data_IF_454481430342
#
_entry.id   IF_454481430342
#
_cell.length_a   1.000
_cell.length_b   1.000
_cell.length_c   1.000
_cell.angle_alpha   90.00
_cell.angle_beta   90.00
_cell.angle_gamma   90.00
#
_symmetry.space_group_name_H-M   'P 1'
#
loop_
_entity.id
_entity.type
_entity.pdbx_description
1 polymer ?
#
# COMPACT_ATOMS: atom_id res chain seq x y z
N UNK A 1 -9.75 16.37 -3.37
CA UNK A 1 -9.95 14.69 -3.35
C UNK A 1 -10.19 14.64 -4.63
N UNK A 2 -11.25 14.34 -5.37
CA UNK A 2 -11.53 14.15 -6.82
C UNK A 2 -10.39 14.19 -7.36
N UNK A 3 -9.39 14.86 -7.88
CA UNK A 3 -8.61 15.35 -8.67
C UNK A 3 -7.47 13.87 -8.19
N UNK A 4 -7.24 13.36 -7.03
CA UNK A 4 -5.96 12.48 -6.80
C UNK A 4 -6.67 10.95 -6.93
N UNK A 5 -8.09 10.60 -6.90
CA UNK A 5 -8.75 9.14 -7.55
C UNK A 5 -8.86 9.19 -8.65
N UNK A 6 -8.53 10.10 -9.53
CA UNK A 6 -8.67 10.50 -10.95
C UNK A 6 -7.20 9.73 -11.85
N UNK A 7 -6.37 10.68 -10.81
CA UNK A 7 -4.65 10.34 -10.61
C UNK A 7 -4.57 8.29 -10.71
N UNK A 8 -5.11 7.97 -9.71
CA UNK A 8 -4.72 6.46 -9.32
C UNK A 8 -5.06 5.96 -10.48
N UNK A 9 -6.43 6.42 -10.91
CA UNK A 9 -7.27 5.47 -11.79
C UNK A 9 -6.35 5.91 -13.33
N UNK A 10 -5.86 6.89 -13.83
CA UNK A 10 -5.03 7.19 -14.62
C UNK A 10 -4.22 6.00 -14.27
N UNK A 11 -3.01 6.07 -13.31
CA UNK A 11 -2.21 5.40 -13.20
C UNK A 11 -2.11 3.92 -13.26
N UNK A 12 -2.99 3.33 -12.83
CA UNK A 12 -3.63 1.91 -13.27
C UNK A 12 -3.83 1.83 -14.79
N UNK A 13 -4.59 2.53 -15.12
CA UNK A 13 -5.24 1.98 -16.19
C UNK A 13 -3.48 2.43 -17.55
N UNK A 14 -2.84 3.29 -17.14
CA UNK A 14 -1.44 3.10 -17.91
C UNK A 14 -0.74 1.96 -17.31
N UNK A 15 -0.80 1.22 -16.24
CA UNK A 15 0.13 -0.04 -15.78
C UNK A 15 -0.60 -1.43 -16.43
N UNK A 16 -1.84 -0.46 -17.07
CA UNK A 16 -2.83 -1.92 -17.52
C UNK A 16 -2.31 -2.21 -19.00
N UNK A 17 -2.48 -0.75 -19.26
CA UNK A 17 -2.51 -0.47 -21.06
C UNK A 17 -1.26 0.08 -21.71
N UNK A 18 -0.18 0.37 -20.95
CA UNK A 18 0.96 0.87 -21.86
C UNK A 18 1.95 -0.10 -20.90
N UNK A 19 2.54 -1.23 -21.99
CA UNK A 19 3.86 -2.34 -21.37
C UNK A 19 4.85 -1.16 -21.22
N UNK A 20 5.21 -0.21 -21.90
CA UNK A 20 6.46 0.56 -21.14
C UNK A 20 6.51 0.82 -19.49
N UNK A 21 5.08 1.68 -19.30
CA UNK A 21 4.65 1.50 -17.93
C UNK A 21 4.57 0.76 -17.28
N UNK A 22 3.67 -0.46 -17.60
CA UNK A 22 3.97 -1.21 -16.74
C UNK A 22 5.85 -2.21 -16.76
N UNK A 23 6.11 -2.26 -17.33
CA UNK A 23 7.74 -2.62 -17.36
C UNK A 23 8.27 -1.88 -16.35
N UNK A 24 8.22 -0.40 -16.53
CA UNK A 24 8.84 0.60 -15.44
C UNK A 24 8.75 -0.02 -14.18
N UNK A 25 7.43 -0.23 -14.15
CA UNK A 25 6.85 -0.09 -12.05
C UNK A 25 7.63 -1.76 -11.92
N UNK A 26 7.23 -2.74 -12.56
CA UNK A 26 7.66 -4.37 -13.01
C UNK A 26 9.13 -4.36 -12.38
N UNK A 27 9.94 -3.70 -12.94
CA UNK A 27 11.72 -3.95 -12.88
C UNK A 27 12.09 -2.89 -11.36
N UNK A 28 11.16 -1.60 -10.92
CA UNK A 28 11.59 -1.07 -10.07
C UNK A 28 11.29 -1.51 -8.68
N UNK A 29 9.97 -2.56 -9.02
CA UNK A 29 9.34 -3.33 -7.67
C UNK A 29 10.42 -4.76 -7.52
N UNK A 30 11.49 -5.32 -8.57
CA UNK A 30 12.28 -6.06 -8.64
C UNK A 30 13.65 -5.74 -8.32
N UNK A 31 13.70 -4.74 -8.80
CA UNK A 31 15.02 -4.07 -8.00
C UNK A 31 15.38 -3.29 -6.59
N UNK A 32 14.13 -3.41 -6.18
CA UNK A 32 14.11 -2.70 -4.75
C UNK A 32 13.51 -3.78 -3.92
N UNK A 33 12.51 -4.28 -4.17
CA UNK A 33 12.30 -5.83 -3.48
C UNK A 33 13.02 -7.17 -3.72
N UNK A 34 13.15 -7.22 -5.07
CA UNK A 34 13.84 -8.70 -5.17
C UNK A 34 13.07 -9.87 -4.84
N UNK A 35 13.57 -10.57 -4.21
CA UNK A 35 13.09 -11.92 -3.72
C UNK A 35 11.99 -11.57 -2.47
N UNK A 36 12.32 -10.19 -1.84
CA UNK A 36 11.59 -9.78 -0.33
C UNK A 36 12.86 -9.43 0.54
N UNK A 37 12.73 -8.55 1.66
CA UNK A 37 13.15 -8.27 2.02
C UNK A 37 13.40 -8.71 3.58
N UNK A 38 14.82 -9.29 3.96
CA UNK A 38 15.20 -10.21 5.52
C UNK A 38 15.65 -9.09 6.07
N UNK A 39 15.03 -8.72 7.59
CA UNK A 39 15.62 -8.49 8.66
C UNK A 39 17.18 -9.03 8.56
N UNK A 40 17.95 -7.46 8.86
CA UNK A 40 19.22 -7.57 9.35
C UNK A 40 19.65 -7.39 10.70
N UNK A 41 19.41 -8.24 12.03
CA UNK A 41 19.56 -7.45 13.21
C UNK A 41 20.66 -7.19 13.57
N UNK A 42 20.75 -5.63 13.86
CA UNK A 42 22.35 -5.18 14.68
C UNK A 42 21.81 -4.85 15.97
N UNK A 43 22.69 -5.87 17.05
CA UNK A 43 22.36 -5.80 18.62
C UNK A 43 23.50 -5.12 18.82
N UNK A 44 23.26 -3.79 19.42
CA UNK A 44 24.53 -3.82 20.67
C UNK A 44 24.56 -4.31 21.43
N UNK A 45 25.61 -5.19 21.69
CA UNK A 45 25.35 -5.89 23.00
C UNK A 45 26.40 -5.01 23.68
N UNK A 46 27.09 -4.42 23.50
CA UNK A 46 27.69 -3.64 24.97
C UNK A 46 27.08 -3.14 25.40
N UNK A 47 26.14 -2.67 24.82
CA UNK A 47 24.63 -1.35 25.61
C UNK A 47 23.71 -2.40 26.06
N UNK A 48 23.66 -3.67 25.81
CA UNK A 48 22.81 -4.28 26.59
C UNK A 48 23.70 -5.33 27.67
N UNK A 49 24.58 -5.46 27.53
CA UNK A 49 25.74 -5.84 28.68
C UNK A 49 25.82 -8.05 28.19
N UNK A 50 25.63 -7.59 27.00
CA UNK A 50 25.42 -9.30 26.06
C UNK A 50 26.85 -9.52 25.72
N UNK A 51 26.99 -10.69 25.71
CA UNK A 51 28.85 -11.32 25.58
C UNK A 51 28.37 -11.41 24.06
N UNK A 52 29.39 -11.48 23.16
CA UNK A 52 29.22 -11.79 21.80
C UNK A 52 28.56 -12.79 21.24
N UNK A 53 29.45 -14.27 22.22
CA UNK A 53 27.81 -15.43 21.59
C UNK A 53 26.32 -15.51 21.87
N UNK A 54 26.19 -14.53 23.02
CA UNK A 54 24.63 -14.36 23.27
C UNK A 54 23.94 -13.59 22.11
N UNK A 55 24.66 -12.23 21.87
CA UNK A 55 24.22 -11.51 20.79
C UNK A 55 23.85 -11.71 19.68
N UNK A 56 24.87 -13.11 19.08
CA UNK A 56 25.05 -14.23 18.15
C UNK A 56 23.95 -14.96 18.02
N UNK A 57 23.30 -15.37 19.43
CA UNK A 57 22.26 -16.46 19.41
C UNK A 57 20.83 -15.72 19.30
N UNK A 58 21.02 -14.66 20.01
CA UNK A 58 19.92 -13.68 19.67
C UNK A 58 19.32 -13.33 18.47
N UNK A 59 20.62 -12.74 17.55
CA UNK A 59 19.98 -12.35 16.32
C UNK A 59 19.70 -13.22 15.48
N UNK A 60 20.29 -14.75 15.69
CA UNK A 60 19.95 -15.92 15.21
C UNK A 60 18.61 -16.11 15.03
N UNK A 61 18.56 -16.30 16.46
CA UNK A 61 16.68 -16.55 17.16
C UNK A 61 15.68 -15.57 16.24
N UNK A 62 15.96 -14.37 16.25
CA UNK A 62 15.15 -13.39 15.75
C UNK A 62 15.10 -13.44 14.73
N UNK A 63 15.88 -13.89 13.62
CA UNK A 63 15.82 -14.31 12.27
C UNK A 63 15.40 -15.36 11.80
N UNK A 64 15.64 -16.79 12.63
CA UNK A 64 14.81 -17.54 12.51
C UNK A 64 13.11 -17.78 12.92
N UNK A 65 12.68 -16.53 14.19
CA UNK A 65 11.45 -16.75 14.23
C UNK A 65 10.83 -16.23 13.49
N UNK A 66 11.41 -14.89 12.60
CA UNK A 66 10.53 -13.83 11.34
C UNK A 66 10.77 -15.02 10.61
N UNK A 67 11.75 -15.67 10.24
CA UNK A 67 11.10 -16.88 9.46
C UNK A 67 10.21 -17.79 9.22
N UNK A 68 10.24 -17.65 10.10
CA UNK A 68 8.72 -18.98 10.55
C UNK A 68 7.60 -18.05 10.42
N UNK A 69 7.44 -16.93 11.16
CA UNK A 69 6.32 -16.18 10.59
C UNK A 69 6.11 -15.65 9.34
N UNK A 70 7.22 -15.14 8.51
CA UNK A 70 7.75 -14.71 7.15
C UNK A 70 7.20 -15.86 6.08
N UNK A 71 7.78 -17.01 6.34
CA UNK A 71 7.45 -17.74 4.70
C UNK A 71 5.98 -18.13 4.83
N UNK A 72 5.37 -17.92 5.81
CA UNK A 72 4.04 -18.65 5.66
C UNK A 72 3.23 -17.88 4.97
N UNK A 73 1.89 -18.47 4.60
CA UNK A 73 0.75 -17.52 4.33
C UNK A 73 0.15 -16.85 5.57
N UNK A 74 0.75 -17.38 6.52
CA UNK A 74 -0.44 -17.41 8.15
C UNK A 74 0.07 -15.65 8.45
N UNK A 75 0.97 -15.50 8.13
CA UNK A 75 1.25 -13.97 7.98
C UNK A 75 0.30 -12.86 7.61
N UNK A 76 -0.23 -13.52 6.43
CA UNK A 76 -1.06 -12.87 5.49
C UNK A 76 -3.15 -12.93 6.59
N UNK A 77 -3.35 -11.52 6.53
CA UNK A 77 -4.93 -11.61 7.08
C UNK A 77 -6.02 -12.33 6.19
N UNK A 78 -5.83 -12.53 4.53
CA UNK A 78 -6.22 -13.37 3.63
C UNK A 78 -5.91 -14.31 3.78
N UNK A 79 -4.81 -15.03 4.45
CA UNK A 79 -4.20 -16.28 4.16
C UNK A 79 -3.47 -16.57 2.41
N UNK A 80 -3.48 -15.70 1.37
CA UNK A 80 -3.16 -15.71 0.18
C UNK A 80 -1.86 -16.03 0.24
N UNK A 81 -0.88 -14.59 0.59
CA UNK A 81 0.29 -14.37 -0.17
C UNK A 81 1.45 -14.52 1.59
N UNK A 82 2.57 -14.92 0.92
CA UNK A 82 3.48 -14.90 1.99
C UNK A 82 4.09 -13.31 2.67
N UNK A 83 4.83 -13.19 3.42
CA UNK A 83 5.15 -12.04 3.81
C UNK A 83 5.92 -10.99 2.63
N UNK A 84 7.04 -11.66 1.62
CA UNK A 84 7.68 -11.37 0.46
C UNK A 84 6.91 -10.99 -0.71
N UNK A 85 5.60 -11.96 -1.06
CA UNK A 85 4.72 -11.55 -1.52
C UNK A 85 3.81 -9.65 -1.39
N UNK A 86 3.72 -10.05 -0.10
CA UNK A 86 2.94 -8.86 0.41
C UNK A 86 3.92 -7.52 0.69
N UNK A 87 5.00 -8.01 0.67
CA UNK A 87 6.54 -6.75 0.00
C UNK A 87 6.26 -6.35 -1.40
N UNK A 88 6.64 -6.83 -2.02
CA UNK A 88 6.48 -7.43 -3.94
C UNK A 88 4.84 -6.19 -3.69
N UNK A 89 4.07 -6.82 -3.51
CA UNK A 89 2.33 -6.24 -3.73
C UNK A 89 2.28 -5.00 -2.73
N UNK A 90 2.73 -4.87 -2.39
CA UNK A 90 2.63 -3.47 -1.40
C UNK A 90 3.67 -2.43 -1.80
N UNK A 91 4.82 -3.13 -2.34
CA UNK A 91 5.36 -1.60 -3.12
C UNK A 91 5.28 -1.31 -4.47
N UNK A 92 4.36 -2.18 -5.43
CA UNK A 92 3.62 -2.34 -6.48
C UNK A 92 2.24 -1.11 -6.55
N UNK A 93 1.65 -1.45 -5.59
CA UNK A 93 0.94 -0.74 -5.09
C UNK A 93 1.06 0.96 -4.39
N UNK A 94 1.83 1.01 -3.63
CA UNK A 94 2.52 2.27 -3.44
C UNK A 94 3.37 3.24 -4.60
N UNK A 95 3.59 2.21 -6.09
CA UNK A 95 3.95 3.32 -7.35
C UNK A 95 2.88 3.39 -7.97
N UNK A 96 2.04 2.82 -8.24
CA UNK A 96 0.76 2.72 -9.03
C UNK A 96 -0.09 3.76 -8.21
N UNK A 97 -0.19 3.80 -6.97
CA UNK A 97 -1.26 4.83 -5.99
C UNK A 97 -0.76 5.92 -5.72
N UNK A 98 0.46 5.91 -5.12
CA UNK A 98 1.04 6.97 -4.50
C UNK A 98 1.59 6.55 -2.88
N UNK A 99 0.57 5.57 -2.65
CA UNK A 99 0.29 5.04 -1.46
C UNK A 99 0.05 3.85 -0.99
N UNK A 100 0.68 3.36 0.05
CA UNK A 100 -0.03 1.94 0.46
C UNK A 100 -0.42 1.90 1.71
N UNK A 101 -1.26 1.18 2.50
CA UNK A 101 -1.65 1.07 3.12
C UNK A 101 -1.87 -0.31 4.19
N UNK A 102 -0.93 -1.05 5.17
CA UNK A 102 -1.40 -2.19 5.78
C UNK A 102 -1.47 -1.81 7.08
N UNK A 103 -2.83 -2.77 7.22
CA UNK A 103 -3.52 -3.17 8.71
C UNK A 103 -2.51 -4.08 9.58
N UNK A 104 -2.66 -3.56 10.86
CA UNK A 104 -1.46 -4.90 11.65
C UNK A 104 -2.80 -5.60 12.63
N UNK A 105 -4.07 -6.62 12.32
CA UNK A 105 -4.42 -6.90 13.28
C UNK A 105 -3.63 -8.25 13.84
N UNK A 106 -4.33 -8.80 15.11
CA UNK A 106 -4.11 -9.16 15.87
C UNK A 106 -4.59 -10.35 16.22
N UNK A 107 -4.55 -11.59 15.46
CA UNK A 107 -6.07 -12.57 15.18
C UNK A 107 -4.97 -14.02 15.64
N UNK A 108 -5.49 -14.00 16.96
CA UNK A 108 -5.24 -15.36 17.57
C UNK A 108 -6.08 -16.99 16.96
N UNK A 109 -5.29 -17.61 16.58
CA UNK A 109 -5.74 -19.09 16.08
C UNK A 109 -4.63 -20.10 16.37
N UNK A 110 -6.13 -21.18 16.91
CA UNK A 110 -5.48 -22.11 17.30
C UNK A 110 -4.47 -23.02 16.33
N UNK A 111 -2.87 -23.43 17.26
CA UNK A 111 -2.13 -24.17 16.14
C UNK A 111 -1.29 -23.15 15.92
N UNK A 112 -1.23 -21.63 15.86
CA UNK A 112 -0.40 -20.88 15.61
C UNK A 112 0.33 -19.95 16.55
N UNK A 113 1.65 -19.98 16.58
CA UNK A 113 2.38 -19.30 17.72
C UNK A 113 2.58 -17.77 17.08
N UNK A 114 1.63 -17.08 16.33
CA UNK A 114 2.00 -15.94 15.74
C UNK A 114 0.98 -15.61 15.66
N UNK A 115 0.58 -14.34 16.42
CA UNK A 115 -0.82 -13.42 16.34
C UNK A 115 -1.05 -12.28 15.24
N UNK A 116 0.28 -11.71 15.04
CA UNK A 116 0.22 -10.28 13.81
C UNK A 116 0.20 -10.96 12.37
N UNK A 117 -1.06 -10.69 12.03
CA UNK A 117 -1.38 -10.74 10.49
C UNK A 117 -0.75 -9.33 9.94
N UNK A 118 -1.17 -9.11 8.06
CA UNK A 118 -0.75 -8.11 7.64
C UNK A 118 -1.63 -7.95 6.95
N UNK A 119 -2.63 -6.90 6.53
CA UNK A 119 -4.04 -6.64 5.85
C UNK A 119 -3.50 -5.58 5.04
N UNK A 120 -3.36 -5.75 3.51
CA UNK A 120 -3.01 -4.74 2.47
C UNK A 120 -4.70 -4.41 2.27
N UNK A 121 -4.72 -3.38 2.16
CA UNK A 121 -5.83 -2.14 2.06
C UNK A 121 -5.47 -1.21 0.68
N UNK A 122 -6.49 -1.70 -0.39
CA UNK A 122 -6.71 -0.48 -1.92
C UNK A 122 -6.49 0.84 -1.13
N UNK A 123 -5.70 1.73 -1.60
CA UNK A 123 -5.32 3.37 -1.34
C UNK A 123 -6.80 4.06 -1.08
N UNK A 124 -7.76 3.52 -2.20
CA UNK A 124 -9.19 3.85 -2.69
C UNK A 124 -10.21 3.74 -1.78
N UNK A 125 -9.75 2.33 -0.73
CA UNK A 125 -10.69 2.42 0.22
C UNK A 125 -10.10 3.13 1.58
N UNK A 126 -9.05 3.43 1.67
CA UNK A 126 -8.85 4.69 3.07
C UNK A 126 -9.26 6.06 1.75
N UNK A 127 -10.46 6.49 2.81
CA UNK A 127 -11.26 7.50 2.18
C UNK A 127 -12.40 8.20 3.07
N UNK A 128 -12.47 9.54 2.79
CA UNK A 128 -13.58 10.47 4.30
C UNK A 128 -14.73 9.74 3.87
N UNK A 129 -15.56 9.36 5.10
CA UNK A 129 -16.68 8.70 5.17
C UNK A 129 -17.69 10.21 4.37
N UNK A 130 -18.82 9.30 3.94
CA UNK A 130 -19.76 9.96 2.73
C UNK A 130 -18.79 10.80 1.41
N UNK A 131 -17.99 10.20 0.72
CA UNK A 131 -16.44 11.12 0.56
C UNK A 131 -16.15 12.55 0.66
N UNK A 132 -16.82 13.14 1.54
CA UNK A 132 -16.06 14.74 2.24
C UNK A 132 -15.12 14.73 3.41
N UNK A 133 -14.63 15.43 2.94
CA UNK A 133 -13.38 15.74 3.81
C UNK A 133 -13.60 16.89 4.91
N UNK A 134 -13.20 16.44 6.11
CA UNK A 134 -13.62 17.51 7.00
C UNK A 134 -12.53 18.40 7.38
N UNK A 135 -12.53 19.62 7.38
CA UNK A 135 -11.20 20.46 7.99
C UNK A 135 -11.39 21.21 9.50
N UNK A 136 -12.69 20.78 10.13
CA UNK A 136 -12.74 21.32 11.13
C UNK A 136 -13.67 20.67 12.25
N UNK A 137 -13.31 21.20 13.29
CA UNK A 137 -13.75 19.67 14.46
C UNK A 137 -15.55 19.18 13.73
N UNK A 138 -15.49 18.15 14.13
CA UNK A 138 -16.85 17.71 13.98
C UNK A 138 -17.40 16.07 14.60
N UNK A 139 -18.26 15.58 14.27
CA UNK A 139 -18.35 14.65 15.31
C UNK A 139 -18.79 13.61 14.14
N UNK A 140 -18.13 12.61 13.41
CA UNK A 140 -18.66 11.44 12.36
C UNK A 140 -18.61 9.65 12.99
N UNK A 141 -19.85 9.47 13.01
CA UNK A 141 -20.08 7.98 13.50
C UNK A 141 -19.84 8.34 14.99
N UNK A 142 -20.37 8.69 16.02
CA UNK A 142 -20.15 8.98 16.93
C UNK A 142 -18.64 9.63 17.76
N UNK A 143 -17.40 9.52 16.79
CA UNK A 143 -16.46 10.10 17.53
C UNK A 143 -16.14 11.32 16.95
N UNK A 144 -15.67 11.69 18.21
CA UNK A 144 -15.01 13.74 17.93
C UNK A 144 -13.91 13.37 17.22
N UNK A 145 -13.94 13.58 16.04
CA UNK A 145 -12.92 14.69 14.99
C UNK A 145 -12.22 16.07 14.85
N UNK A 146 -11.24 16.17 14.68
CA UNK A 146 -10.42 17.44 14.57
C UNK A 146 -10.48 17.90 12.93
N UNK A 147 -9.63 16.82 12.16
CA UNK A 147 -9.95 16.48 10.70
C UNK A 147 -9.65 15.49 10.08
N UNK A 148 -10.60 15.04 9.10
CA UNK A 148 -10.59 13.98 8.01
C UNK A 148 -10.20 14.75 6.56
N UNK A 149 -9.17 14.54 6.02
CA UNK A 149 -8.60 14.24 4.74
C UNK A 149 -8.13 13.07 3.31
N UNK A 150 -8.89 12.88 3.40
CA UNK A 150 -8.83 11.80 2.07
C UNK A 150 -8.34 10.19 3.09
N UNK A 151 -9.83 9.74 4.05
CA UNK A 151 -9.54 9.36 5.06
C UNK A 151 -8.41 9.41 6.22
N UNK A 152 -7.81 9.87 6.23
CA UNK A 152 -6.77 9.92 7.22
C UNK A 152 -7.12 11.32 8.25
N UNK A 153 -7.59 10.83 9.45
CA UNK A 153 -7.60 11.52 10.74
C UNK A 153 -6.86 11.98 11.42
N UNK A 154 -6.71 13.69 11.77
CA UNK A 154 -5.48 14.31 12.16
C UNK A 154 -6.24 15.19 13.99
N UNK A 155 -5.43 14.97 14.71
CA UNK A 155 -5.66 16.24 16.03
C UNK A 155 -5.14 17.35 15.34
N UNK A 156 -5.41 18.27 16.80
CA UNK A 156 -5.06 19.83 16.45
C UNK A 156 -3.70 19.94 15.82
N UNK A 157 -2.91 19.03 16.44
CA UNK A 157 -1.53 19.69 15.73
C UNK A 157 -0.84 18.93 14.71
N UNK A 158 -2.04 18.41 14.02
CA UNK A 158 -1.53 16.90 12.88
C UNK A 158 -0.68 16.27 12.40
N UNK A 159 -1.12 15.95 14.38
CA UNK A 159 -0.54 14.13 14.05
C UNK A 159 -1.64 13.25 13.79
N UNK A 160 -1.33 11.67 13.11
CA UNK A 160 -2.32 11.22 12.70
C UNK A 160 -2.65 10.15 13.42
N UNK A 161 -4.17 10.33 13.96
CA UNK A 161 -4.63 9.33 15.14
C UNK A 161 -5.35 8.38 14.48
N UNK A 162 -5.75 8.44 13.56
CA UNK A 162 -7.20 7.15 12.87
C UNK A 162 -6.92 7.24 11.01
N UNK A 163 -7.61 6.37 10.75
CA UNK A 163 -7.80 5.92 9.27
C UNK A 163 -8.98 5.64 9.10
N UNK A 164 -10.30 6.02 8.34
CA UNK A 164 -11.06 5.70 7.73
C UNK A 164 -11.08 4.89 6.98
N UNK A 165 -11.50 3.91 6.82
CA UNK A 165 -11.27 2.26 5.97
C UNK A 165 -12.87 2.10 5.43
N UNK A 166 -12.97 1.90 4.00
CA UNK A 166 -14.48 2.02 3.78
C UNK A 166 -14.42 0.11 3.17
N UNK A 167 -15.79 -0.41 3.44
CA UNK A 167 -15.66 -2.30 3.16
C UNK A 167 -15.86 -2.31 2.24
N UNK A 168 -16.36 -1.08 0.96
CA UNK A 168 -15.96 -1.71 -0.69
C UNK A 168 -15.34 -0.75 -0.95
N UNK A 169 -14.89 -0.76 -2.47
CA UNK A 169 -13.87 0.30 -3.28
C UNK A 169 -15.05 1.44 -3.37
N UNK A 170 -14.35 2.39 -3.02
CA UNK A 170 -15.43 3.79 -3.45
C UNK A 170 -16.58 3.30 -5.39
N UNK A 171 -15.16 3.03 -6.37
CA UNK A 171 -15.65 3.11 -7.76
C UNK A 171 -16.31 1.79 -8.26
N UNK A 172 -16.29 0.99 -7.28
CA UNK A 172 -16.67 -0.54 -7.42
C UNK A 172 -18.17 -0.44 -8.16
N UNK A 173 -18.70 -1.20 -8.63
CA UNK A 173 -19.85 -1.94 -9.26
C UNK A 173 -20.82 -2.54 -7.94
N UNK A 174 -21.39 -1.79 -7.01
CA UNK A 174 -22.33 -1.81 -5.57
C UNK A 174 -23.23 -2.52 -6.50
N UNK A 175 -23.64 -3.65 -5.85
CA UNK A 175 -24.95 -4.12 -6.67
C UNK A 175 -26.25 -3.46 -4.78
N UNK A 176 -26.99 -2.88 -5.62
CA UNK A 176 -27.97 -1.85 -4.51
C UNK A 176 -28.73 -2.74 -3.58
N UNK A 177 -28.21 -4.17 -4.03
CA UNK A 177 -29.06 -5.49 -2.66
C UNK A 177 -27.81 -5.94 -1.55
N UNK A 178 -27.06 -4.98 -1.71
CA UNK A 178 -25.55 -5.25 -0.68
C UNK A 178 -26.53 -5.11 0.53
N UNK A 179 -26.67 -6.42 1.65
CA UNK A 179 -27.42 -5.50 2.46
C UNK A 179 -27.01 -4.83 3.62
N UNK A 180 -25.43 -4.57 3.77
CA UNK A 180 -24.69 -4.09 4.58
C UNK A 180 -24.51 -2.86 4.07
N UNK A 181 -24.43 -2.20 2.60
CA UNK A 181 -24.30 -0.66 2.32
C UNK A 181 -23.18 -0.55 2.27
N UNK A 182 -22.49 0.32 2.16
CA UNK A 182 -21.34 1.28 2.32
C UNK A 182 -21.25 1.74 3.54
N UNK A 183 -20.10 1.28 4.33
CA UNK A 183 -19.78 1.74 5.60
C UNK A 183 -18.45 1.72 5.62
N UNK A 184 -17.95 2.47 6.51
CA UNK A 184 -16.52 3.30 6.96
C UNK A 184 -16.42 2.44 8.63
N UNK A 185 -14.91 1.54 8.71
CA UNK A 185 -14.34 1.71 10.05
C UNK A 185 -13.29 2.58 10.14
N UNK A 186 -13.41 3.09 11.26
CA UNK A 186 -12.28 3.70 11.78
C UNK A 186 -11.24 2.91 12.91
N UNK A 187 -10.33 3.29 11.81
CA UNK A 187 -9.02 2.04 12.48
C UNK A 187 -7.69 3.40 12.49
N UNK A 188 -7.57 3.25 14.01
CA UNK A 188 -6.65 3.78 15.74
C UNK A 188 -5.17 3.23 14.73
N UNK A 189 -4.70 4.92 14.51
CA UNK A 189 -3.22 4.38 13.57
C UNK A 189 -1.85 4.61 14.70
N UNK A 190 -2.33 4.20 16.13
CA UNK A 190 -1.63 3.65 17.22
C UNK A 190 -2.72 2.88 17.91
N UNK A 191 -1.92 1.51 18.70
CA UNK A 191 -3.12 1.10 20.17
C UNK A 191 -3.12 1.85 21.05
N UNK A 192 -4.01 2.04 22.04
CA UNK A 192 -4.44 2.90 23.05
C UNK A 192 -3.41 2.26 24.32
N UNK A 193 -3.40 1.19 24.40
CA UNK A 193 -2.73 0.42 25.79
C UNK A 193 -1.06 0.04 25.29
N UNK A 194 -0.73 -0.29 24.03
CA UNK A 194 0.36 -0.53 24.18
C UNK A 194 1.72 0.44 23.18
N UNK A 195 1.17 1.67 22.53
CA UNK A 195 1.44 2.43 21.73
C UNK A 195 1.77 1.97 20.58
N UNK A 196 1.86 0.18 19.93
CA UNK A 196 2.18 -0.07 18.45
C UNK A 196 1.13 0.60 17.69
N UNK A 197 1.92 0.40 16.81
CA UNK A 197 1.26 0.76 15.25
C UNK A 197 0.52 -0.56 14.99
N UNK A 198 -1.00 -0.13 14.78
CA UNK A 198 -2.03 -0.63 13.86
C UNK A 198 -1.82 -0.31 12.51
N UNK A 199 -1.45 0.55 12.16
CA UNK A 199 -1.55 0.91 10.46
C UNK A 199 -0.01 1.30 10.14
N UNK A 200 0.22 0.73 8.89
CA UNK A 200 1.40 1.43 8.35
C UNK A 200 1.09 2.16 6.98
N UNK A 201 1.14 3.32 7.02
CA UNK A 201 0.95 3.97 5.70
C UNK A 201 2.63 4.07 4.81
N UNK A 202 2.79 3.46 3.82
CA UNK A 202 3.72 3.74 3.41
C UNK A 202 3.50 4.81 2.38
N UNK A 203 4.48 6.01 2.04
CA UNK A 203 4.11 6.76 1.06
C UNK A 203 5.60 7.53 1.18
N UNK A 204 5.57 8.20 0.01
CA UNK A 204 6.52 9.86 -0.49
C UNK A 204 6.05 10.86 0.02
N UNK A 205 6.44 11.54 0.44
CA UNK A 205 5.76 12.67 1.20
C UNK A 205 6.76 14.17 0.72
N UNK A 206 6.41 14.38 -0.12
CA UNK A 206 6.97 16.11 -0.75
C UNK A 206 6.15 17.03 -0.30
N UNK A 207 5.76 17.60 0.55
CA UNK A 207 5.22 18.77 1.71
C UNK A 207 4.78 18.20 3.07
N UNK A 208 4.92 18.87 3.78
CA UNK A 208 4.71 19.25 5.33
C UNK A 208 3.41 18.56 5.65
N UNK A 209 2.27 19.12 4.97
CA UNK A 209 0.89 19.06 4.78
C UNK A 209 0.20 18.31 3.94
N UNK A 210 1.38 17.15 3.44
CA UNK A 210 0.18 16.26 2.66
C UNK A 210 0.13 14.54 3.40
N UNK A 211 -0.64 14.14 3.22
CA UNK A 211 -1.76 13.42 4.02
C UNK A 211 -1.52 12.15 3.25
N UNK A 212 -1.49 12.02 2.06
CA UNK A 212 -1.66 10.82 0.97
C UNK A 212 -0.47 11.09 -0.15
N UNK A 213 -0.12 9.72 -0.52
CA UNK A 213 0.96 10.36 -1.74
C UNK A 213 0.05 10.17 -2.75
N UNK A 214 1.47 10.44 -4.32
CA UNK A 214 0.90 10.79 -5.41
C UNK A 214 1.04 9.50 -6.16
N UNK A 215 0.65 8.66 -7.26
CA UNK A 215 1.30 7.93 -8.34
C UNK A 215 2.72 8.61 -8.76
N UNK A 216 3.49 7.55 -8.97
CA UNK A 216 5.07 8.06 -9.07
C UNK A 216 5.09 8.23 -10.94
N UNK A 217 3.80 7.61 -11.75
CA UNK A 217 3.86 7.76 -13.22
C UNK A 217 2.69 9.42 -13.30
N UNK A 218 2.69 9.70 -11.94
CA UNK A 218 1.58 11.02 -12.80
C UNK A 218 2.11 12.25 -13.36
N UNK A 219 3.46 12.16 -13.28
CA UNK A 219 4.20 13.29 -14.00
C UNK A 219 4.36 12.99 -15.77
N UNK A 220 4.36 11.75 -15.72
CA UNK A 220 4.55 11.32 -17.12
C UNK A 220 3.61 10.66 -17.70
N UNK A 221 2.36 10.79 -17.38
CA UNK A 221 1.29 9.92 -17.83
C UNK A 221 0.82 10.74 -19.26
N UNK A 222 1.03 11.55 -19.76
CA UNK A 222 0.87 12.03 -20.68
C UNK A 222 1.49 11.28 -21.75
N UNK A 223 2.77 12.00 -21.27
CA UNK A 223 4.03 11.70 -22.27
C UNK A 223 3.84 9.83 -22.05
N UNK A 224 3.70 9.05 -21.75
CA UNK A 224 3.77 7.82 -21.97
C UNK A 224 2.44 7.30 -22.92
N UNK A 225 1.31 7.83 -23.28
CA UNK A 225 0.38 8.03 -23.61
C UNK A 225 0.45 7.90 -25.14
N UNK A 226 1.10 9.40 -25.05
CA UNK A 226 1.86 9.89 -26.52
C UNK A 226 2.63 8.89 -26.99
N UNK A 227 3.63 8.56 -26.23
CA UNK A 227 4.77 6.92 -26.62
C UNK A 227 3.64 5.61 -27.08
N UNK A 228 2.84 5.44 -26.49
CA UNK A 228 2.02 4.30 -26.84
C UNK A 228 1.61 4.62 -28.15
N UNK A 229 0.72 5.73 -28.04
CA UNK A 229 0.05 6.11 -29.69
C UNK A 229 1.22 6.22 -30.62
N UNK A 230 2.20 6.78 -30.88
CA UNK A 230 3.29 6.79 -31.64
C UNK A 230 3.81 5.19 -31.78
N UNK A 231 3.87 4.39 -30.81
CA UNK A 231 4.35 3.00 -31.07
C UNK A 231 3.29 2.24 -32.00
N UNK A 232 1.98 2.45 -31.46
CA UNK A 232 1.08 1.78 -32.16
C UNK A 232 1.07 2.29 -33.43
N UNK A 233 1.06 3.50 -33.94
CA UNK A 233 0.88 3.93 -35.08
C UNK A 233 1.87 3.48 -35.97
N UNK A 234 3.16 3.43 -35.57
CA UNK A 234 4.62 2.98 -36.16
C UNK A 234 4.15 1.89 -36.64
N UNK A 235 3.52 0.45 -35.62
CA UNK A 235 3.87 -0.76 -35.82
C UNK A 235 2.40 -1.18 -37.18
N UNK A 236 1.71 -0.40 -37.08
CA UNK A 236 0.60 -0.10 -38.28
C UNK A 236 1.07 0.23 -39.86
N UNK A 237 1.91 1.06 -39.58
CA UNK A 237 2.81 2.08 -41.15
C UNK A 237 3.70 1.15 -41.38
N UNK A 238 4.10 0.72 -40.36
CA UNK A 238 5.56 -0.17 -41.19
C UNK A 238 5.24 -1.39 -42.13
N UNK A 239 5.91 -1.21 -43.52
CA UNK A 239 5.59 -1.83 -44.39
C UNK A 239 5.89 -3.38 -43.91
N UNK A 240 4.98 -4.43 -44.34
CA UNK A 240 5.21 -5.74 -43.71
C UNK A 240 6.54 -6.39 -44.16
N UNK A 241 7.53 -7.26 -43.90
CA UNK A 241 8.44 -8.10 -44.73
C UNK A 241 7.68 -8.84 -45.70
N UNK A 242 7.16 -9.08 -46.22
CA UNK A 242 6.40 -9.69 -47.13
C UNK A 242 6.09 -8.35 -48.32
N UNK A 243 5.69 -7.35 -48.26
CA UNK A 243 5.42 -6.14 -48.82
C UNK A 243 6.50 -5.59 -49.46
N UNK A 244 7.94 -5.94 -49.21
CA UNK A 244 9.61 -5.79 -49.62
C UNK A 244 9.35 -6.94 -50.23
N UNK A 245 8.79 -7.77 -50.82
CA UNK A 245 9.73 -9.21 -51.28
C UNK A 245 8.68 -9.19 -52.62
N UNK A 246 8.36 -7.74 -53.23
CA UNK A 246 7.29 -7.59 -54.08
C UNK A 246 7.51 -6.89 -55.34
N UNK A 247 8.91 -6.30 -55.01
CA UNK A 247 9.71 -5.84 -56.05
C UNK A 247 10.67 -5.67 -56.59
#
# INVERSE_FOLDING_TARGET
VYKRQVLRQRSRDAYMGIPTAAAALKTMRTNVIAGGLMPAPQIDGEYLGLTEGEMERLQAQIVREFSLWADTPVCDAERIDNFYQLQQLAFLGYLMNGDEIALLPMKRQVGQPYDLRVQLVEADRVCSPDGFDRLMPCTVQGYKVHSIVQGVETDADGMVVAYWVCNHHPLGSHSTTDADGITWKRVEAYGAKTGRRNVLHVMNRERAGQRRGVPILAPVLESLKQLGRYTDCLLYTSPSPRDLSTS
#
